data_IF_359909957344
#
_entry.id   IF_359909957344
#
_cell.length_a   1.000
_cell.length_b   1.000
_cell.length_c   1.000
_cell.angle_alpha   90.00
_cell.angle_beta   90.00
_cell.angle_gamma   90.00
#
_symmetry.space_group_name_H-M   'P 1'
#
loop_
_entity.id
_entity.type
_entity.pdbx_description
1 polymer ?
#
# COMPACT_ATOMS: atom_id res chain seq x y z
N UNK A 1 14.35 -6.55 10.17
CA UNK A 1 14.86 -6.43 8.60
C UNK A 1 13.29 -5.35 8.24
N UNK A 2 13.25 -4.01 7.82
CA UNK A 2 12.34 -3.18 6.96
C UNK A 2 11.32 -3.93 5.98
N UNK A 3 10.08 -4.05 6.26
CA UNK A 3 9.63 -4.53 5.34
C UNK A 3 9.01 -3.86 4.13
N UNK A 4 8.35 -4.10 2.61
CA UNK A 4 7.81 -3.36 2.11
C UNK A 4 6.62 -2.33 2.25
N UNK A 5 5.83 -3.86 3.20
CA UNK A 5 4.55 -3.66 3.95
C UNK A 5 4.44 -2.58 4.54
N UNK A 6 5.11 -2.16 5.55
CA UNK A 6 5.27 -0.85 6.40
C UNK A 6 5.82 0.48 5.00
N UNK A 7 6.11 0.70 4.35
CA UNK A 7 6.13 1.62 3.08
C UNK A 7 4.64 1.67 2.82
N UNK A 8 4.06 0.73 2.32
CA UNK A 8 2.52 0.58 2.13
C UNK A 8 1.58 1.21 2.86
N UNK A 9 2.18 0.77 4.41
CA UNK A 9 1.18 1.30 5.55
C UNK A 9 1.56 2.87 5.90
N UNK A 10 2.90 3.25 5.82
CA UNK A 10 3.11 4.79 5.74
C UNK A 10 2.24 5.44 4.51
N UNK A 11 2.26 5.19 3.32
CA UNK A 11 1.71 5.86 2.17
C UNK A 11 0.22 5.70 2.73
N UNK A 12 -0.24 4.45 2.61
CA UNK A 12 -1.59 4.82 2.88
C UNK A 12 -2.00 5.41 4.54
N UNK A 13 -1.19 5.45 4.84
CA UNK A 13 -1.25 6.71 6.22
C UNK A 13 -2.03 8.22 5.66
N UNK A 14 -0.76 8.25 4.92
CA UNK A 14 -0.69 9.55 4.37
C UNK A 14 -1.99 10.15 3.33
N UNK A 15 -2.51 9.12 2.65
CA UNK A 15 -3.72 9.02 2.08
C UNK A 15 -5.17 8.92 2.80
N UNK A 16 -4.98 8.30 4.22
CA UNK A 16 -5.95 9.02 5.26
C UNK A 16 -5.85 9.93 5.72
N UNK A 17 -4.49 10.66 6.19
CA UNK A 17 -4.23 12.15 6.30
C UNK A 17 -4.84 13.03 5.33
N UNK A 18 -4.85 12.72 4.03
CA UNK A 18 -5.37 13.73 2.83
C UNK A 18 -6.75 13.17 2.73
N UNK A 19 -7.23 12.86 3.21
CA UNK A 19 -9.22 13.00 3.66
C UNK A 19 -9.64 12.09 2.31
N UNK A 20 -8.89 10.81 1.52
CA UNK A 20 -9.33 10.13 1.02
C UNK A 20 -10.51 8.71 1.89
N UNK A 21 -10.93 8.85 0.66
CA UNK A 21 -12.10 8.20 1.01
C UNK A 21 -12.50 6.43 0.41
N UNK A 22 -11.72 6.64 -0.45
CA UNK A 22 -10.81 5.07 -1.05
C UNK A 22 -9.33 5.38 -1.13
N UNK A 23 -8.73 4.20 -0.93
CA UNK A 23 -7.10 3.86 -1.21
C UNK A 23 -7.41 2.48 -1.61
N UNK A 24 -6.33 2.25 -2.84
CA UNK A 24 -6.57 0.87 -3.40
C UNK A 24 -5.15 0.67 -3.80
N UNK A 25 -4.33 -0.65 -3.21
CA UNK A 25 -2.74 -0.89 -3.29
C UNK A 25 -3.01 -1.87 -4.10
N UNK A 26 -2.22 -1.67 -5.34
CA UNK A 26 -2.10 -3.02 -6.32
C UNK A 26 -0.68 -3.16 -6.40
N UNK A 27 -0.61 -4.87 -6.30
CA UNK A 27 1.03 -5.75 -6.57
C UNK A 27 0.82 -6.31 -7.66
N UNK A 28 1.67 -6.11 -8.56
CA UNK A 28 2.05 -7.02 -9.67
C UNK A 28 3.36 -7.39 -9.53
N UNK A 29 3.39 -9.07 -10.02
CA UNK A 29 4.94 -9.31 -10.12
C UNK A 29 5.18 -9.92 -11.78
N UNK A 30 5.75 -8.82 -12.12
CA UNK A 30 6.17 -9.20 -13.29
C UNK A 30 7.42 -9.46 -13.89
N UNK A 31 7.48 -11.63 -13.84
CA UNK A 31 9.21 -12.05 -13.98
C UNK A 31 9.62 -11.80 -15.37
N UNK A 32 8.68 -11.61 -16.53
CA UNK A 32 9.97 -11.10 -17.55
C UNK A 32 10.65 -9.94 -17.24
N UNK A 33 10.12 -8.99 -16.91
CA UNK A 33 11.17 -7.49 -16.91
C UNK A 33 11.54 -7.95 -14.85
N UNK A 34 12.16 -9.11 -14.28
CA UNK A 34 12.04 -9.13 -12.97
C UNK A 34 11.40 -8.49 -12.02
N UNK A 35 10.39 -7.17 -12.00
CA UNK A 35 9.69 -6.82 -11.15
C UNK A 35 8.89 -7.07 -10.11
N UNK A 36 9.16 -6.63 -9.24
CA UNK A 36 7.47 -6.40 -7.96
C UNK A 36 7.46 -5.30 -8.11
N UNK A 37 6.13 -4.86 -8.47
CA UNK A 37 5.40 -3.02 -8.45
C UNK A 37 4.83 -3.18 -7.25
N UNK A 38 4.51 -2.06 -6.64
CA UNK A 38 4.11 -1.78 -6.06
C UNK A 38 3.06 -0.34 -6.22
N UNK A 39 2.08 -0.24 -6.23
CA UNK A 39 1.41 1.12 -6.30
C UNK A 39 -0.13 1.31 -5.73
N UNK A 40 0.06 2.71 -4.50
CA UNK A 40 -0.81 3.09 -3.94
C UNK A 40 -1.69 4.26 -4.06
N UNK A 41 -2.62 4.17 -4.63
CA UNK A 41 -3.75 5.17 -5.25
C UNK A 41 -4.78 5.49 -4.25
N UNK A 42 -5.34 6.97 -4.25
CA UNK A 42 -6.39 7.09 -3.00
C UNK A 42 -6.97 8.41 -4.34
N UNK A 43 -7.91 9.04 -3.60
CA UNK A 43 -9.05 10.06 -4.08
C UNK A 43 -8.77 10.82 -3.17
N UNK A 44 -7.82 11.37 -2.46
CA UNK A 44 -8.24 12.35 -1.52
C UNK A 44 -7.79 13.88 -2.05
N UNK A 45 -7.28 14.57 -1.21
CA UNK A 45 -7.45 16.09 -1.83
C UNK A 45 -5.89 16.15 -2.60
N UNK A 46 -5.13 15.26 -2.70
CA UNK A 46 -3.74 15.94 -3.88
C UNK A 46 -3.52 16.23 -2.97
N UNK A 47 -1.93 16.87 -3.62
CA UNK A 47 -0.89 17.63 -4.02
C UNK A 47 -0.78 18.86 -4.63
N UNK A 48 -0.56 19.80 -4.21
CA UNK A 48 0.03 21.47 -4.85
C UNK A 48 1.24 21.08 -5.27
N UNK A 49 1.71 21.74 -6.41
CA UNK A 49 3.46 21.84 -7.18
C UNK A 49 3.65 21.81 -6.23
N UNK A 50 3.73 22.72 -5.28
CA UNK A 50 5.08 23.18 -4.35
C UNK A 50 5.44 21.86 -3.76
N UNK A 51 4.09 20.92 -2.73
CA UNK A 51 4.04 19.82 -2.55
C UNK A 51 4.87 18.89 -3.38
N UNK A 52 4.32 18.39 -4.50
CA UNK A 52 4.77 18.00 -5.32
C UNK A 52 6.27 17.83 -5.58
N UNK A 53 7.03 19.06 -5.78
CA UNK A 53 8.29 19.28 -5.83
C UNK A 53 9.58 18.84 -4.49
N UNK A 54 8.69 18.35 -3.32
CA UNK A 54 9.55 18.59 -1.90
C UNK A 54 9.25 17.05 -1.34
N UNK A 55 7.80 16.55 -1.88
CA UNK A 55 7.02 15.40 -1.36
C UNK A 55 8.42 14.08 -1.55
N UNK A 56 9.08 13.59 -2.29
CA UNK A 56 10.14 12.59 -2.36
C UNK A 56 11.56 13.24 -1.56
N UNK A 57 11.77 14.28 -0.72
CA UNK A 57 12.85 15.08 -0.18
C UNK A 57 12.76 14.39 1.08
N UNK A 58 13.31 13.64 1.60
CA UNK A 58 13.91 13.17 2.87
C UNK A 58 13.54 14.61 3.70
N UNK A 59 12.49 13.58 4.96
CA UNK A 59 12.31 14.93 6.34
C UNK A 59 10.99 15.68 5.82
N UNK A 60 11.20 16.10 4.68
CA UNK A 60 10.21 16.79 4.24
C UNK A 60 8.40 16.29 5.30
N UNK A 61 7.36 16.57 5.40
CA UNK A 61 6.51 16.44 6.65
C UNK A 61 5.34 17.47 6.23
N UNK A 62 4.02 17.31 5.82
CA UNK A 62 3.07 18.19 5.99
C UNK A 62 2.23 17.72 7.42
N UNK A 63 2.49 16.70 8.05
CA UNK A 63 2.20 16.29 10.00
C UNK A 63 2.85 16.48 10.90
N UNK A 64 1.86 17.07 11.93
CA UNK A 64 1.98 17.88 12.87
C UNK A 64 2.90 16.41 14.59
N UNK A 65 2.29 15.43 13.99
CA UNK A 65 2.49 14.51 14.88
C UNK A 65 3.38 13.73 15.02
N UNK A 66 3.81 13.65 13.66
CA UNK A 66 5.24 12.31 13.12
C UNK A 66 6.16 13.52 12.37
N UNK A 67 6.97 13.93 13.34
CA UNK A 67 8.27 14.99 12.65
C UNK A 67 9.03 14.97 11.77
N UNK A 68 8.73 13.32 11.08
CA UNK A 68 9.81 13.09 10.38
C UNK A 68 8.73 12.52 8.93
N UNK A 69 9.00 13.00 7.37
CA UNK A 69 8.78 12.02 6.67
C UNK A 69 9.64 11.80 6.12
N UNK A 70 9.61 10.49 6.17
CA UNK A 70 10.74 9.22 5.62
C UNK A 70 9.84 8.25 4.63
N UNK A 71 8.58 8.04 4.58
CA UNK A 71 8.21 6.91 4.62
C UNK A 71 8.07 6.78 2.23
N UNK A 72 7.66 8.31 1.50
CA UNK A 72 8.06 8.26 0.49
C UNK A 72 9.30 8.56 0.19
N UNK A 73 10.11 9.00 0.31
CA UNK A 73 11.85 8.68 0.51
C UNK A 73 12.49 7.54 0.62
N UNK A 74 12.32 7.14 2.05
CA UNK A 74 12.50 5.57 1.88
C UNK A 74 12.29 4.34 0.78
N UNK A 75 10.88 4.35 0.77
CA UNK A 75 10.24 3.59 -0.61
C UNK A 75 11.06 3.93 -2.08
N UNK A 76 11.56 5.02 -2.21
CA UNK A 76 11.88 5.49 -3.28
C UNK A 76 13.47 5.06 -3.54
N UNK A 77 14.27 4.91 -2.54
CA UNK A 77 15.38 4.70 -2.18
C UNK A 77 15.51 3.62 -2.33
N UNK A 78 14.45 2.46 -1.77
CA UNK A 78 14.73 1.47 -1.87
C UNK A 78 14.36 0.82 -3.35
N UNK A 79 13.21 1.63 -4.47
CA UNK A 79 13.32 1.31 -5.21
C UNK A 79 14.72 1.26 -6.90
N UNK A 80 14.72 2.20 -6.24
CA UNK A 80 16.01 2.89 -6.90
C UNK A 80 17.50 2.11 -6.90
N UNK A 81 17.90 1.47 -5.36
CA UNK A 81 18.32 0.69 -5.00
C UNK A 81 18.57 -0.77 -5.17
N UNK A 82 17.46 -1.10 -5.79
CA UNK A 82 17.08 -2.84 -6.07
C UNK A 82 17.05 -2.49 -7.48
N UNK A 83 17.14 -1.72 -8.05
CA UNK A 83 17.29 -1.90 -10.31
C UNK A 83 15.77 -1.26 -10.28
N UNK A 84 15.12 -0.91 -9.88
CA UNK A 84 13.91 -0.85 -9.92
C UNK A 84 13.27 0.95 -10.07
N UNK A 85 11.94 1.57 -10.12
CA UNK A 85 11.91 2.84 -10.40
C UNK A 85 10.95 3.42 -9.62
N UNK A 86 10.84 4.34 -9.24
CA UNK A 86 10.02 5.45 -8.41
C UNK A 86 9.44 6.46 -9.10
N UNK A 87 7.99 6.17 -8.69
CA UNK A 87 6.99 7.39 -9.91
C UNK A 87 5.78 7.78 -8.93
N UNK A 88 5.08 9.73 -9.05
CA UNK A 88 4.83 9.87 -8.15
C UNK A 88 3.59 10.88 -8.67
N UNK A 89 2.70 11.08 -8.81
CA UNK A 89 1.34 11.53 -9.52
C UNK A 89 0.71 12.19 -8.36
N UNK A 90 0.34 13.64 -8.78
CA UNK A 90 -0.73 14.07 -7.87
C UNK A 90 -1.19 15.54 -7.94
N UNK A 91 -2.72 15.68 -7.90
CA UNK A 91 -3.03 17.10 -8.24
C UNK A 91 -4.44 17.33 -7.61
N UNK A 92 -4.38 18.54 -7.16
CA UNK A 92 -5.35 19.28 -5.96
C UNK A 92 -6.51 18.57 -6.50
N UNK A 93 -7.70 18.34 -5.54
CA UNK A 93 -8.48 17.32 -5.40
C UNK A 93 -9.01 16.50 -6.08
N UNK A 94 -7.75 15.37 -7.15
CA UNK A 94 -7.68 14.41 -7.77
C UNK A 94 -7.02 13.19 -7.04
N UNK A 95 -6.64 13.40 -5.95
CA UNK A 95 -5.93 12.18 -5.53
C UNK A 95 -4.31 12.24 -5.85
N UNK A 96 -4.27 11.12 -5.36
CA UNK A 96 -2.24 10.42 -5.55
C UNK A 96 -2.56 9.56 -6.06
N UNK A 97 -1.43 9.32 -6.66
CA UNK A 97 -0.74 7.90 -7.16
C UNK A 97 1.31 7.78 -6.68
N UNK A 98 1.14 6.78 -6.21
CA UNK A 98 2.64 7.00 -5.91
C UNK A 98 2.55 5.28 -6.63
N UNK A 99 4.31 5.04 -7.16
CA UNK A 99 4.63 3.74 -7.31
C UNK A 99 5.90 3.53 -7.56
N UNK A 100 6.08 2.34 -7.08
CA UNK A 100 7.31 1.77 -7.01
C UNK A 100 7.51 0.39 -7.87
N UNK A 101 8.79 0.33 -8.23
CA UNK A 101 9.15 -1.11 -8.96
C UNK A 101 10.56 -1.31 -8.10
N UNK A 102 10.53 -2.82 -7.84
CA UNK A 102 12.00 -3.00 -6.80
C UNK A 102 12.81 -4.83 -8.17
N UNK A 103 13.77 -5.09 -7.81
CA UNK A 103 14.24 -5.83 -8.50
C UNK A 103 13.55 -7.16 -7.82
N UNK A 104 12.73 -7.99 -8.82
CA UNK A 104 12.07 -9.67 -8.05
C UNK A 104 13.31 -9.85 -7.10
N UNK A 105 14.12 -10.39 -8.06
CA UNK A 105 15.64 -11.23 -7.30
C UNK A 105 16.69 -10.32 -6.85
N UNK A 106 16.71 -9.28 -6.53
CA UNK A 106 17.59 -8.43 -6.15
C UNK A 106 17.73 -8.67 -4.68
N UNK A 107 18.48 -9.00 -4.31
CA UNK A 107 19.72 -9.78 -2.80
C UNK A 107 19.20 -8.77 -2.29
N UNK A 108 19.09 -7.27 -2.09
CA UNK A 108 19.23 -6.09 -1.50
C UNK A 108 17.58 -6.04 -1.02
N UNK A 109 16.59 -6.43 -2.11
CA UNK A 109 14.86 -6.10 -1.80
C UNK A 109 14.67 -6.62 -0.77
N UNK A 110 14.27 -5.73 -0.01
CA UNK A 110 13.28 -6.09 1.63
C UNK A 110 12.39 -7.23 1.08
N UNK A 111 12.06 -7.55 2.16
CA UNK A 111 10.71 -8.89 2.23
C UNK A 111 9.45 -8.32 2.01
N UNK A 112 8.21 -8.76 0.99
CA UNK A 112 7.13 -7.98 0.80
C UNK A 112 6.51 -7.35 2.18
N UNK A 113 6.40 -8.93 3.33
CA UNK A 113 6.37 -8.51 4.96
C UNK A 113 5.24 -9.04 4.92
N UNK A 114 4.24 -8.70 6.05
CA UNK A 114 2.85 -8.95 6.57
C UNK A 114 1.75 -8.00 5.62
N UNK A 115 1.74 -7.56 4.44
CA UNK A 115 0.76 -6.69 3.76
C UNK A 115 -0.67 -7.43 4.47
N UNK A 116 -0.97 -8.52 4.88
CA UNK A 116 -2.30 -8.95 4.79
C UNK A 116 -2.72 -8.14 6.06
N UNK A 117 -1.90 -8.21 7.00
CA UNK A 117 -1.81 -7.64 8.78
C UNK A 117 -2.02 -6.04 8.29
N UNK A 118 -1.51 -5.38 7.40
CA UNK A 118 -1.19 -3.77 7.57
C UNK A 118 -3.09 -3.56 6.83
N UNK A 119 -3.59 -4.12 6.11
CA UNK A 119 -4.48 -4.16 5.26
C UNK A 119 -5.49 -4.39 5.82
N UNK A 120 -5.89 -5.33 6.67
CA UNK A 120 -6.99 -5.71 7.96
C UNK A 120 -6.60 -4.15 8.99
N UNK A 121 -5.52 -4.34 9.51
CA UNK A 121 -5.39 -3.15 10.56
C UNK A 121 -5.94 -1.95 10.24
N UNK A 122 -5.67 -1.30 8.67
CA UNK A 122 -6.06 -0.06 8.36
C UNK A 122 -7.33 0.00 7.76
N UNK A 123 -7.71 -0.95 7.30
CA UNK A 123 -9.49 -1.21 7.44
C UNK A 123 -10.26 -1.57 8.62
N UNK A 124 -9.72 -2.24 9.45
CA UNK A 124 -10.53 -2.09 10.92
C UNK A 124 -10.30 -0.83 11.42
N UNK A 125 -9.65 0.30 11.30
CA UNK A 125 -8.80 1.43 12.28
C UNK A 125 -10.04 2.31 11.53
N UNK A 126 -10.23 2.81 9.96
CA UNK A 126 -10.98 3.55 9.28
C UNK A 126 -12.41 2.61 8.77
N UNK A 127 -13.31 2.91 9.30
CA UNK A 127 -14.24 1.76 8.69
C UNK A 127 -15.29 3.25 7.51
N UNK A 128 -14.84 3.92 7.68
CA UNK A 128 -15.64 4.89 6.15
C UNK A 128 -14.39 5.36 5.38
N UNK A 129 -13.49 4.29 5.26
CA UNK A 129 -12.68 4.46 4.10
C UNK A 129 -12.87 2.69 3.42
N UNK A 130 -13.01 2.98 2.34
CA UNK A 130 -12.68 1.54 1.51
C UNK A 130 -11.47 1.34 0.60
N UNK A 131 -10.80 0.39 1.42
CA UNK A 131 -9.59 -0.13 1.08
C UNK A 131 -9.52 -1.23 0.22
N UNK A 132 -9.56 -0.91 -1.12
CA UNK A 132 -8.82 -2.40 -2.16
C UNK A 132 -7.36 -2.79 -1.91
N UNK A 133 -7.31 -3.60 -2.24
CA UNK A 133 -5.66 -4.71 -2.33
C UNK A 133 -6.03 -5.68 -3.60
N UNK A 134 -4.93 -4.98 -5.11
CA UNK A 134 -5.07 -5.69 -5.65
C UNK A 134 -4.03 -6.58 -5.90
N UNK A 135 -3.92 -8.04 -6.26
CA UNK A 135 -2.68 -8.96 -6.47
C UNK A 135 -2.57 -9.52 -8.03
N UNK A 136 -1.77 -9.04 -8.70
CA UNK A 136 -2.01 -10.18 -10.00
C UNK A 136 -0.17 -10.72 -9.87
N UNK A 137 -0.03 -11.96 -10.25
CA UNK A 137 0.93 -12.53 -10.62
C UNK A 137 0.85 -13.59 -12.08
N UNK A 138 1.88 -14.18 -12.04
CA UNK A 138 1.81 -15.30 -13.08
C UNK A 138 1.02 -16.75 -12.54
N UNK A 139 0.77 -16.56 -11.81
CA UNK A 139 0.04 -17.64 -10.93
C UNK A 139 -1.65 -17.15 -10.93
N UNK A 140 -2.13 -16.28 -11.29
CA UNK A 140 -3.01 -15.51 -11.09
C UNK A 140 -3.18 -13.95 -10.13
N UNK A 141 -4.67 -13.88 -9.85
CA UNK A 141 -4.86 -12.60 -9.51
C UNK A 141 -5.83 -12.76 -8.40
N UNK A 142 -5.88 -12.22 -7.16
CA UNK A 142 -6.56 -11.88 -5.91
C UNK A 142 -6.64 -10.35 -5.71
N UNK A 143 -8.44 -9.79 -5.79
CA UNK A 143 -9.10 -8.81 -4.64
C UNK A 143 -9.75 -9.01 -3.59
N UNK A 144 -9.22 -8.16 -2.95
CA UNK A 144 -10.12 -7.85 -1.04
C UNK A 144 -10.51 -6.15 -1.73
N UNK A 145 -11.83 -6.41 -1.19
CA UNK A 145 -12.44 -4.94 -0.43
C UNK A 145 -12.83 -4.97 0.36
N UNK A 146 -12.53 -4.04 1.07
CA UNK A 146 -13.74 -3.84 2.64
C UNK A 146 -14.65 -3.42 2.59
N UNK A 147 -15.23 -2.75 1.28
CA UNK A 147 -16.29 -2.58 1.23
C UNK A 147 -17.45 -4.14 0.92
N UNK A 148 -17.19 -5.03 0.28
CA UNK A 148 -17.84 -5.44 -0.09
C UNK A 148 -17.86 -6.83 0.95
N UNK A 149 -16.28 -7.34 1.47
CA UNK A 149 -16.18 -7.90 2.78
C UNK A 149 -17.90 -7.65 3.79
N UNK A 150 -17.60 -6.08 4.02
CA UNK A 150 -18.56 -5.47 5.25
C UNK A 150 -19.89 -5.43 4.34
N UNK A 151 -20.15 -5.74 3.40
CA UNK A 151 -21.81 -6.00 2.93
C UNK A 151 -22.06 -7.62 3.14
N UNK A 152 -20.72 -8.49 3.29
CA UNK A 152 -21.10 -9.88 3.39
C UNK A 152 -21.44 -9.90 4.82
N UNK A 153 -20.55 -9.31 5.63
CA UNK A 153 -20.48 -9.65 7.06
C UNK A 153 -21.56 -9.05 8.00
N UNK A 154 -22.97 -8.29 6.71
CA UNK A 154 -24.17 -8.02 7.25
C UNK A 154 -24.19 -7.10 8.58
N UNK A 155 -23.02 -6.02 8.52
CA UNK A 155 -23.27 -5.03 9.54
C UNK A 155 -22.39 -5.64 10.80
N UNK A 156 -21.60 -6.47 10.75
CA UNK A 156 -20.55 -6.97 11.93
C UNK A 156 -19.15 -5.96 11.91
N UNK A 157 -18.72 -5.33 12.77
CA UNK A 157 -17.58 -4.74 12.48
C UNK A 157 -16.13 -5.06 11.62
N UNK A 158 -15.74 -4.78 10.97
CA UNK A 158 -14.22 -5.25 10.47
C UNK A 158 -13.11 -5.26 12.05
N UNK A 159 -13.47 -4.55 13.18
CA UNK A 159 -12.50 -4.45 13.89
C UNK A 159 -12.88 -5.67 15.28
N UNK A 160 -13.55 -6.21 15.02
CA UNK A 160 -13.83 -7.81 15.65
C UNK A 160 -12.71 -8.21 15.68
N UNK A 161 -12.44 -9.20 16.77
CA UNK A 161 -10.87 -10.08 16.49
C UNK A 161 -11.35 -11.42 15.91
N UNK A 162 -12.07 -11.87 16.07
CA UNK A 162 -12.73 -12.57 15.39
C UNK A 162 -12.71 -12.29 13.63
N UNK A 163 -13.20 -11.42 13.06
CA UNK A 163 -13.37 -10.91 11.62
C UNK A 163 -12.15 -10.70 11.34
N UNK A 164 -11.15 -9.64 12.23
CA UNK A 164 -9.79 -9.61 11.54
C UNK A 164 -8.87 -10.69 11.36
N UNK A 165 -8.82 -12.05 12.36
CA UNK A 165 -8.03 -13.12 12.32
C UNK A 165 -8.67 -13.22 10.93
N UNK A 166 -9.60 -14.05 10.56
CA UNK A 166 -10.60 -14.65 9.46
C UNK A 166 -9.89 -13.69 8.22
N UNK A 167 -9.82 -12.45 7.77
CA UNK A 167 -9.51 -11.53 7.02
C UNK A 167 -8.06 -11.58 6.47
N UNK A 168 -7.00 -11.80 8.23
CA UNK A 168 -6.04 -11.49 7.83
C UNK A 168 -5.28 -13.05 6.77
N UNK A 169 -6.35 -14.21 7.37
CA UNK A 169 -6.00 -15.46 7.18
C UNK A 169 -6.36 -15.58 5.82
N UNK A 170 -7.71 -15.09 5.14
CA UNK A 170 -8.37 -15.34 3.62
C UNK A 170 -7.32 -14.48 3.24
N UNK A 171 -6.47 -13.02 2.85
CA UNK A 171 -5.21 -12.52 2.27
C UNK A 171 -4.30 -13.45 2.52
N UNK A 172 -3.75 -14.04 3.47
CA UNK A 172 -2.76 -14.75 3.46
C UNK A 172 -3.16 -16.12 2.83
N UNK A 173 -3.83 -16.73 2.52
CA UNK A 173 -3.86 -18.17 2.04
C UNK A 173 -3.87 -18.02 0.46
N UNK A 174 -4.57 -16.65 -0.16
CA UNK A 174 -4.51 -16.09 -1.35
C UNK A 174 -3.30 -15.63 -2.12
N UNK A 175 -2.50 -14.66 -0.73
CA UNK A 175 -1.15 -14.59 -1.45
C UNK A 175 -0.12 -15.73 -1.45
N UNK A 176 -0.56 -16.69 -0.66
CA UNK A 176 0.12 -18.12 -0.99
C UNK A 176 -0.11 -18.74 -2.33
N UNK A 177 -1.26 -18.97 -2.59
CA UNK A 177 -1.61 -19.63 -3.41
C UNK A 177 -1.23 -18.87 -4.68
N UNK A 178 -0.85 -17.51 -4.55
CA UNK A 178 -0.60 -16.54 -6.15
C UNK A 178 1.37 -16.47 -6.10
N UNK A 179 1.62 -17.48 -5.06
CA UNK A 179 3.38 -17.68 -4.70
C UNK A 179 3.87 -16.33 -4.41
N UNK A 180 3.26 -15.49 -3.60
CA UNK A 180 3.53 -14.02 -3.32
C UNK A 180 3.90 -14.47 -1.82
N UNK A 181 5.18 -15.04 -1.62
CA UNK A 181 5.62 -15.57 -0.25
C UNK A 181 6.73 -14.63 -0.16
N UNK A 182 7.71 -14.30 1.11
CA UNK A 182 8.42 -13.59 1.46
C UNK A 182 9.72 -14.47 0.99
#
# INVERSE_FOLDING_TARGET
MKELSLHILDIMENSVSGGATRIEVNIYVNEVDNLLIIQVTDNGRGMDSETMTHVTDPFFTTRSTRKIGMGISLFKQQAEQTGGAFNIKSEPGKGSEVEASFGLNNIDRQPLGDVAGVIVNIAASYSDIDFVLNIDTTEGNFQFSSHEVSKILEGLPLNKPEVMLWLKELIQTNMTDLKMTN
#
